data_IF_487887835091
#
_entry.id   IF_487887835091
#
_cell.length_a   1.000
_cell.length_b   1.000
_cell.length_c   1.000
_cell.angle_alpha   90.00
_cell.angle_beta   90.00
_cell.angle_gamma   90.00
#
_symmetry.space_group_name_H-M   'P 1'
#
loop_
_entity.id
_entity.type
_entity.pdbx_description
1 polymer ?
#
# COMPACT_ATOMS: atom_id res chain seq x y z
N UNK A 1 15.99 3.25 -4.10
CA UNK A 1 16.04 1.45 -4.18
C UNK A 1 15.27 0.57 -3.95
N UNK A 2 14.14 0.87 -3.31
CA UNK A 2 12.87 -0.26 -3.88
C UNK A 2 12.01 0.00 -4.93
N UNK A 3 12.05 1.28 -5.34
CA UNK A 3 11.50 1.34 -6.65
C UNK A 3 11.86 0.83 -7.76
N UNK A 4 13.18 0.61 -7.64
CA UNK A 4 14.16 0.29 -8.91
C UNK A 4 13.24 -1.65 -9.28
N UNK A 5 12.69 -1.92 -7.63
CA UNK A 5 12.82 -3.35 -7.78
C UNK A 5 11.36 -4.03 -8.33
N UNK A 6 10.23 -3.02 -8.74
CA UNK A 6 9.12 -3.10 -9.58
C UNK A 6 8.75 -2.50 -11.07
N UNK A 7 10.13 -1.88 -11.43
CA UNK A 7 9.95 -1.74 -12.73
C UNK A 7 11.25 -2.84 -13.04
N UNK A 8 11.34 -3.75 -12.25
CA UNK A 8 12.11 -5.05 -12.65
C UNK A 8 10.72 -5.54 -13.68
N UNK A 9 10.99 -5.87 -14.72
CA UNK A 9 10.02 -6.81 -15.91
C UNK A 9 9.52 -7.94 -14.83
N UNK A 10 8.07 -7.27 -15.13
CA UNK A 10 6.62 -8.13 -14.74
C UNK A 10 7.38 -9.93 -15.31
N UNK A 11 7.78 -9.72 -16.00
CA UNK A 11 8.19 -11.59 -16.77
C UNK A 11 9.14 -11.88 -15.86
N UNK A 12 10.00 -11.17 -14.99
CA UNK A 12 11.34 -11.80 -14.05
C UNK A 12 10.43 -12.28 -12.84
N UNK A 13 9.48 -11.25 -12.42
CA UNK A 13 9.00 -11.30 -11.11
C UNK A 13 7.59 -12.75 -11.68
N UNK A 14 7.41 -12.67 -13.03
CA UNK A 14 6.30 -13.30 -12.86
C UNK A 14 6.74 -15.47 -13.05
N UNK A 15 8.03 -15.20 -13.18
CA UNK A 15 9.27 -16.76 -12.90
C UNK A 15 8.87 -17.10 -11.66
N UNK A 16 9.12 -16.38 -10.59
CA UNK A 16 9.15 -16.25 -9.49
C UNK A 16 7.96 -16.86 -8.17
N UNK A 17 6.98 -17.16 -8.86
CA UNK A 17 5.47 -17.57 -8.31
C UNK A 17 5.59 -16.55 -7.20
N UNK A 18 5.79 -15.62 -7.18
CA UNK A 18 5.32 -14.66 -6.09
C UNK A 18 4.21 -14.33 -5.64
N UNK A 19 3.02 -14.99 -6.36
CA UNK A 19 1.73 -14.65 -6.62
C UNK A 19 0.89 -15.90 -5.07
N UNK A 20 0.81 -15.33 -4.47
CA UNK A 20 -0.24 -16.43 -3.01
C UNK A 20 -2.07 -16.03 -3.14
N UNK A 21 -2.44 -17.56 -3.89
CA UNK A 21 -4.16 -16.96 -4.09
C UNK A 21 -4.31 -17.59 -2.84
N UNK A 22 -3.89 -18.50 -2.06
CA UNK A 22 -4.25 -19.21 -0.65
C UNK A 22 -4.80 -17.50 0.33
N UNK A 23 -3.79 -16.22 0.31
CA UNK A 23 -3.80 -15.12 0.96
C UNK A 23 -4.59 -14.04 0.26
N UNK A 24 -5.35 -14.43 -0.93
CA UNK A 24 -6.10 -13.98 -1.22
C UNK A 24 -5.38 -12.69 -2.26
N UNK A 25 -4.32 -13.02 -2.40
CA UNK A 25 -3.43 -11.81 -3.29
C UNK A 25 -2.80 -10.57 -2.39
N UNK A 26 -2.96 -10.95 -1.01
CA UNK A 26 -2.46 -9.95 0.02
C UNK A 26 -1.07 -10.16 0.67
N UNK A 27 -0.13 -10.94 0.21
CA UNK A 27 0.78 -11.66 0.42
C UNK A 27 1.63 -11.64 -0.98
N UNK A 28 2.97 -11.23 -0.71
CA UNK A 28 3.36 -11.25 -2.32
C UNK A 28 3.05 -10.41 -3.49
N UNK A 29 2.87 -10.75 -4.78
CA UNK A 29 2.94 -9.89 -6.18
C UNK A 29 1.54 -10.44 -6.51
N UNK A 30 0.88 -8.93 -7.11
CA UNK A 30 -0.55 -9.18 -7.58
C UNK A 30 -0.80 -8.19 -8.49
N UNK A 31 -1.42 -8.90 -9.87
CA UNK A 31 -1.48 -7.96 -10.84
C UNK A 31 -3.05 -8.36 -11.22
N UNK A 32 -3.58 -7.78 -12.14
CA UNK A 32 -4.87 -8.12 -12.54
C UNK A 32 -5.50 -8.98 -11.89
N UNK A 33 -6.07 -9.29 -10.47
CA UNK A 33 -6.73 -9.49 -9.58
C UNK A 33 -7.89 -8.74 -9.15
N UNK A 34 -8.05 -7.65 -9.10
CA UNK A 34 -8.88 -6.88 -8.64
C UNK A 34 -9.24 -6.59 -10.50
N UNK A 35 -10.64 -6.47 -10.16
CA UNK A 35 -11.86 -6.51 -11.02
C UNK A 35 -12.73 -4.48 -10.71
N UNK A 36 -12.28 -3.84 -11.90
CA UNK A 36 -12.93 -2.30 -11.80
C UNK A 36 -14.43 -2.39 -11.61
N UNK A 37 -14.73 -1.39 -11.57
CA UNK A 37 -16.47 -1.16 -11.15
C UNK A 37 -17.51 -1.52 -12.97
N UNK A 38 -16.47 -1.50 -13.82
CA UNK A 38 -16.96 -2.27 -15.18
C UNK A 38 -16.59 -3.39 -15.49
N UNK A 39 -15.98 -4.55 -14.77
CA UNK A 39 -16.08 -6.11 -14.67
C UNK A 39 -14.54 -6.24 -15.38
N UNK A 40 -14.37 -5.09 -16.03
CA UNK A 40 -12.84 -5.21 -16.40
C UNK A 40 -11.39 -5.49 -15.36
N UNK A 41 -10.89 -6.52 -15.60
CA UNK A 41 -9.33 -6.98 -14.40
C UNK A 41 -8.50 -5.42 -14.32
N UNK A 42 -8.28 -5.03 -13.63
CA UNK A 42 -7.33 -3.84 -13.41
C UNK A 42 -5.78 -4.46 -14.08
N UNK A 43 -5.79 -4.10 -14.72
CA UNK A 43 -3.96 -4.60 -15.61
C UNK A 43 -3.13 -3.59 -15.28
N UNK A 44 -3.58 -1.74 -14.85
CA UNK A 44 -2.65 -1.09 -14.89
C UNK A 44 -2.27 -0.48 -13.53
N UNK A 45 -2.61 -1.59 -12.40
CA UNK A 45 -2.26 -1.73 -11.28
C UNK A 45 -1.60 -3.01 -10.60
N UNK A 46 -0.26 -2.90 -10.53
CA UNK A 46 0.93 -3.88 -10.00
C UNK A 46 1.15 -3.50 -8.87
N UNK A 47 0.77 -4.53 -7.39
CA UNK A 47 0.79 -4.39 -5.82
C UNK A 47 1.90 -5.54 -5.45
N UNK A 48 2.62 -4.97 -4.89
CA UNK A 48 3.48 -6.43 -4.05
C UNK A 48 3.65 -6.45 -2.30
N UNK A 49 2.94 -6.78 -1.77
CA UNK A 49 2.40 -6.79 -0.24
C UNK A 49 3.42 -7.87 0.77
N UNK A 50 4.22 -7.24 1.22
CA UNK A 50 4.93 -7.59 2.65
C UNK A 50 3.70 -7.34 3.90
N UNK A 51 4.19 -8.06 4.71
CA UNK A 51 3.55 -8.49 6.23
C UNK A 51 4.86 -7.63 7.03
N UNK A 52 4.34 -6.78 7.92
CA UNK A 52 5.98 -6.40 8.41
C UNK A 52 6.27 -6.79 9.93
N UNK A 53 5.70 -8.15 10.28
CA UNK A 53 5.93 -9.16 11.43
C UNK A 53 7.60 -8.71 11.97
N UNK A 54 8.47 -8.47 10.70
CA UNK A 54 9.66 -8.41 11.18
C UNK A 54 9.87 -7.04 11.59
N UNK A 55 9.26 -6.59 11.98
CA UNK A 55 9.32 -5.06 12.72
C UNK A 55 9.64 -5.36 14.10
N UNK A 56 8.78 -6.39 14.47
CA UNK A 56 8.15 -6.38 16.08
C UNK A 56 9.49 -7.76 16.28
N UNK A 57 9.67 -8.52 15.62
CA UNK A 57 10.56 -9.83 16.06
C UNK A 57 11.23 -10.05 14.32
N UNK A 58 12.45 -9.95 13.91
CA UNK A 58 12.85 -10.00 12.71
C UNK A 58 12.85 -11.64 12.24
N UNK A 59 12.67 -12.39 12.81
CA UNK A 59 12.50 -14.04 12.51
C UNK A 59 10.85 -14.04 11.75
N UNK A 60 10.00 -13.08 11.79
CA UNK A 60 8.80 -13.50 11.53
C UNK A 60 8.37 -12.54 10.13
N UNK A 61 7.92 -13.60 9.47
CA UNK A 61 7.16 -13.45 7.90
C UNK A 61 5.89 -13.01 7.66
N UNK A 62 5.02 -12.80 8.67
CA UNK A 62 3.47 -12.97 9.02
C UNK A 62 2.88 -13.02 10.36
N UNK A 63 2.07 -12.50 10.90
CA UNK A 63 1.69 -12.81 12.28
C UNK A 63 1.85 -14.18 12.73
N UNK A 64 1.75 -14.62 13.81
CA UNK A 64 1.84 -15.42 14.50
C UNK A 64 0.03 -15.98 14.95
N UNK A 65 -0.26 -17.68 14.76
CA UNK A 65 -1.80 -17.96 14.85
C UNK A 65 -2.11 -17.60 16.24
N UNK A 66 -3.33 -17.68 16.71
CA UNK A 66 -3.98 -18.10 17.97
C UNK A 66 -4.85 -18.24 17.77
N UNK A 67 -5.49 -18.71 18.94
CA UNK A 67 -6.85 -20.06 19.10
C UNK A 67 -7.65 -19.33 18.03
N UNK A 68 -8.13 -18.09 18.40
CA UNK A 68 -9.09 -17.84 16.79
C UNK A 68 -8.64 -17.64 15.89
N UNK A 69 -7.55 -17.43 15.24
CA UNK A 69 -6.77 -16.75 14.12
C UNK A 69 -5.59 -18.00 13.37
N UNK A 70 -5.81 -18.50 12.54
CA UNK A 70 -4.69 -19.55 12.08
C UNK A 70 -4.71 -19.27 10.63
N UNK A 71 -3.62 -19.97 9.84
CA UNK A 71 -3.20 -19.75 8.34
C UNK A 71 -4.73 -20.08 7.86
N UNK A 72 -5.75 -21.41 7.76
CA UNK A 72 -6.30 -21.90 7.80
C UNK A 72 -7.59 -21.15 7.48
N UNK A 73 -8.13 -20.25 8.33
CA UNK A 73 -9.02 -19.38 8.30
C UNK A 73 -9.37 -18.23 8.23
N UNK A 74 -8.19 -17.80 8.05
CA UNK A 74 -7.71 -16.40 7.90
C UNK A 74 -5.54 -15.89 7.14
N UNK A 75 -6.00 -16.52 6.13
CA UNK A 75 -4.44 -16.66 5.62
C UNK A 75 -4.24 -14.91 4.65
N UNK A 76 -4.99 -14.22 4.68
CA UNK A 76 -4.65 -12.75 4.23
C UNK A 76 -4.04 -12.03 5.47
N UNK A 77 -3.88 -12.61 6.81
CA UNK A 77 -2.18 -11.99 7.74
C UNK A 77 -1.52 -13.00 8.10
N UNK A 78 -2.08 -14.72 7.98
CA UNK A 78 -1.26 -15.31 8.24
C UNK A 78 -0.51 -15.94 7.21
N UNK A 79 -0.34 -15.56 6.12
CA UNK A 79 0.17 -15.89 5.37
C UNK A 79 1.85 -15.46 5.26
N UNK A 80 3.09 -16.45 5.00
CA UNK A 80 3.92 -15.83 5.10
C UNK A 80 4.31 -14.67 4.08
N UNK A 81 5.25 -13.99 3.94
CA UNK A 81 5.90 -13.11 2.57
C UNK A 81 6.79 -14.74 1.63
N UNK A 82 6.62 -13.91 0.74
CA UNK A 82 7.12 -14.28 -0.29
C UNK A 82 7.85 -13.54 -1.04
N UNK A 83 9.05 -13.69 -0.80
CA UNK A 83 10.20 -12.47 -0.87
C UNK A 83 10.70 -12.89 -2.45
N UNK A 84 11.00 -12.15 -3.27
CA UNK A 84 11.89 -12.48 -4.84
C UNK A 84 13.36 -13.49 -4.19
N UNK A 85 13.88 -14.14 -4.89
CA UNK A 85 15.39 -14.28 -4.90
C UNK A 85 16.06 -13.37 -4.64
N UNK A 86 17.58 -13.93 -4.57
CA UNK A 86 18.32 -12.32 -4.57
C UNK A 86 19.13 -12.64 -5.92
N UNK A 87 18.93 -13.68 -6.62
CA UNK A 87 19.27 -13.97 -8.17
C UNK A 87 18.01 -12.84 -9.09
N UNK A 88 17.66 -12.67 -9.21
CA UNK A 88 15.88 -11.98 -9.33
C UNK A 88 16.03 -10.45 -9.25
N UNK A 89 16.14 -10.52 -8.37
CA UNK A 89 16.08 -9.02 -7.15
C UNK A 89 17.01 -9.17 -6.22
N UNK A 90 18.21 -8.45 -6.42
CA UNK A 90 19.60 -8.31 -4.87
C UNK A 90 19.37 -7.18 -4.09
N UNK A 91 19.14 -7.70 -3.07
CA UNK A 91 18.99 -6.52 -1.72
C UNK A 91 17.80 -5.87 -1.65
N UNK A 92 16.90 -6.79 -2.22
CA UNK A 92 15.11 -6.25 -2.18
C UNK A 92 14.66 -6.05 -0.67
N UNK A 93 14.72 -7.53 -0.45
CA UNK A 93 14.08 -7.76 0.78
C UNK A 93 14.73 -6.79 2.44
N UNK A 94 16.31 -6.58 2.30
CA UNK A 94 16.95 -5.67 3.36
C UNK A 94 16.53 -4.19 2.85
N UNK A 95 16.06 -3.34 1.64
CA UNK A 95 16.21 -2.00 1.29
C UNK A 95 14.67 -1.91 1.95
N UNK A 96 13.48 -3.06 1.45
CA UNK A 96 12.22 -2.80 1.35
C UNK A 96 11.72 -3.34 3.50
N UNK A 97 12.45 -3.70 3.81
CA UNK A 97 12.11 -3.69 5.75
C UNK A 97 12.82 -2.74 6.01
N UNK A 98 14.40 -2.16 5.47
CA UNK A 98 14.85 -0.30 6.09
C UNK A 98 13.67 0.15 5.96
N UNK A 99 12.99 0.29 4.85
CA UNK A 99 12.15 1.64 4.32
C UNK A 99 10.81 1.57 5.18
N UNK A 100 10.09 0.37 5.39
CA UNK A 100 9.13 -0.17 6.41
C UNK A 100 9.59 0.32 7.60
N UNK A 101 10.80 0.01 8.36
CA UNK A 101 10.78 0.39 9.46
C UNK A 101 11.04 1.54 9.79
N UNK A 102 11.31 3.25 8.77
CA UNK A 102 12.12 4.12 9.00
C UNK A 102 10.39 4.95 9.04
N UNK A 103 9.35 4.10 8.18
CA UNK A 103 7.80 4.38 8.07
C UNK A 103 7.03 3.97 9.42
N UNK A 104 7.41 2.87 10.03
CA UNK A 104 6.44 2.00 11.44
C UNK A 104 7.66 3.13 12.29
N UNK A 105 8.51 3.37 12.43
CA UNK A 105 9.33 4.59 13.52
C UNK A 105 8.43 5.96 13.71
N UNK A 106 8.11 6.28 12.14
CA UNK A 106 7.79 7.90 12.46
C UNK A 106 6.19 7.72 12.44
N UNK A 107 5.39 6.39 12.10
CA UNK A 107 4.30 6.30 12.33
C UNK A 107 4.48 6.12 14.26
N UNK A 108 4.62 5.76 14.83
CA UNK A 108 5.11 5.33 16.49
C UNK A 108 5.19 7.39 16.99
N UNK A 109 6.26 7.58 16.31
CA UNK A 109 5.91 9.72 17.13
C UNK A 109 4.37 10.11 16.17
N UNK A 110 3.64 10.10 15.46
CA UNK A 110 2.39 10.47 14.66
C UNK A 110 1.76 10.07 15.61
N UNK A 111 1.45 8.61 16.04
CA UNK A 111 0.34 7.92 16.89
C UNK A 111 0.67 8.52 18.52
N UNK A 112 2.14 8.75 18.83
CA UNK A 112 2.20 9.18 20.46
C UNK A 112 1.08 10.45 20.35
N UNK A 113 1.21 11.43 19.19
CA UNK A 113 0.61 12.96 18.91
C UNK A 113 -0.75 12.49 18.99
N UNK A 114 -1.57 11.47 18.54
CA UNK A 114 -2.71 10.85 18.13
C UNK A 114 -3.25 10.78 19.75
N UNK A 115 -2.72 9.87 20.63
CA UNK A 115 -2.82 9.54 21.60
C UNK A 115 -2.67 10.59 22.81
N UNK A 116 -1.99 11.89 22.33
CA UNK A 116 -2.15 12.83 23.93
C UNK A 116 -3.34 13.73 23.02
N UNK A 117 -4.09 13.62 21.84
CA UNK A 117 -4.75 14.60 21.69
C UNK A 117 -6.25 13.59 21.98
N UNK A 118 -5.76 12.28 22.15
CA UNK A 118 -7.10 11.05 22.28
C UNK A 118 -7.97 11.26 23.79
N UNK A 119 -6.66 11.08 24.77
CA UNK A 119 -6.78 10.91 26.14
C UNK A 119 -7.41 12.38 26.90
N UNK A 120 -7.55 13.51 26.50
CA UNK A 120 -7.63 14.54 26.39
C UNK A 120 -9.18 15.00 25.92
N UNK A 121 -9.78 14.02 24.55
CA UNK A 121 -10.80 14.41 24.16
C UNK A 121 -11.95 13.39 23.81
N UNK A 122 -11.62 12.02 24.25
CA UNK A 122 -12.35 10.71 24.42
C UNK A 122 -12.54 10.11 25.47
N UNK A 123 -13.52 10.60 26.06
CA UNK A 123 -13.92 9.48 27.37
C UNK A 123 -13.68 8.08 27.32
N UNK A 124 -13.29 7.48 28.61
CA UNK A 124 -12.86 5.80 28.19
C UNK A 124 -12.07 5.71 27.15
N UNK A 125 -10.94 6.30 26.68
CA UNK A 125 -9.74 6.08 25.75
C UNK A 125 -8.66 5.44 26.43
N UNK A 126 -8.05 4.34 26.37
CA UNK A 126 -6.83 4.15 26.90
C UNK A 126 -5.71 4.56 26.29
N UNK A 127 -5.41 5.07 27.66
CA UNK A 127 -3.74 5.22 27.51
C UNK A 127 -2.88 5.13 26.81
N UNK A 128 -2.15 5.89 25.92
CA UNK A 128 -1.22 5.40 25.08
C UNK A 128 -1.27 4.41 23.60
N UNK A 129 -2.73 4.51 23.80
CA UNK A 129 -3.41 2.82 22.92
C UNK A 129 -2.86 2.88 21.32
N UNK A 130 -2.58 4.09 20.42
CA UNK A 130 -2.50 3.84 19.60
C UNK A 130 -0.78 3.59 19.22
N UNK A 131 -0.12 4.48 20.34
CA UNK A 131 1.76 4.38 20.09
C UNK A 131 1.48 2.51 20.63
N UNK A 132 1.19 2.20 21.27
CA UNK A 132 1.37 0.69 21.40
C UNK A 132 0.98 -0.30 20.62
N UNK A 133 -0.32 -0.07 19.77
CA UNK A 133 -0.63 -0.58 18.82
C UNK A 133 0.23 -0.82 17.56
N UNK A 134 0.84 0.75 16.96
CA UNK A 134 1.84 0.84 15.72
C UNK A 134 3.45 0.30 16.54
N UNK A 135 3.77 0.18 17.86
CA UNK A 135 4.88 -0.42 18.36
C UNK A 135 4.94 -2.03 18.06
N UNK A 136 3.98 -2.42 18.98
CA UNK A 136 3.76 -4.13 18.66
C UNK A 136 2.87 -4.97 18.40
N UNK A 137 2.56 -4.65 16.98
CA UNK A 137 1.08 -5.33 15.92
C UNK A 137 2.77 -6.14 15.21
N UNK A 138 1.59 -7.15 14.72
CA UNK A 138 2.46 -8.50 14.08
C UNK A 138 1.36 -8.44 12.52
N UNK A 139 0.64 -7.13 12.45
CA UNK A 139 -0.45 -7.52 11.70
C UNK A 139 -0.18 -6.33 10.75
N UNK A 140 0.44 -5.41 11.09
CA UNK A 140 1.24 -4.20 9.69
C UNK A 140 1.62 -4.89 8.35
N UNK A 141 1.21 -4.58 7.33
CA UNK A 141 1.33 -4.52 6.02
C UNK A 141 1.47 -3.17 4.96
N UNK A 142 2.77 -3.64 4.06
CA UNK A 142 3.15 -2.81 3.59
C UNK A 142 2.53 -3.81 2.07
N UNK A 143 2.34 -2.33 1.18
CA UNK A 143 1.87 -2.80 -0.52
C UNK A 143 2.65 -1.20 -1.29
N UNK A 144 3.81 -2.08 -2.04
CA UNK A 144 4.50 -1.12 -3.08
C UNK A 144 3.89 -1.10 -4.12
N UNK A 145 3.03 -0.15 -4.51
CA UNK A 145 2.49 0.72 -5.77
C UNK A 145 3.05 0.80 -7.03
N UNK A 146 2.76 0.05 -8.11
CA UNK A 146 3.46 0.26 -9.28
C UNK A 146 1.72 0.59 -10.33
N UNK A 147 1.84 1.81 -11.08
CA UNK A 147 0.60 2.39 -11.93
C UNK A 147 1.58 1.70 -13.19
N UNK A 148 0.99 1.42 -14.02
CA UNK A 148 1.69 1.15 -15.37
C UNK A 148 1.18 2.05 -16.30
N UNK A 149 2.15 2.61 -17.21
CA UNK A 149 1.56 3.46 -18.52
C UNK A 149 0.41 3.41 -18.88
N UNK A 150 -0.10 4.14 -19.38
CA UNK A 150 -1.74 3.81 -20.06
C UNK A 150 -1.44 3.79 -21.27
N UNK A 151 -2.22 2.94 -22.03
CA UNK A 151 -1.94 2.15 -23.26
C UNK A 151 -2.06 3.24 -24.57
N UNK A 152 -1.88 3.32 -25.32
CA UNK A 152 -2.13 4.42 -26.57
C UNK A 152 -3.82 3.95 -26.50
N UNK A 153 -4.59 4.75 -26.46
CA UNK A 153 -6.00 4.67 -27.18
C UNK A 153 -5.70 4.45 -28.52
N UNK A 154 -6.62 3.55 -29.18
CA UNK A 154 -6.59 3.32 -30.71
C UNK A 154 -7.80 4.47 -30.53
N UNK A 155 -7.36 5.21 -32.14
CA UNK A 155 -8.02 5.74 -32.61
C UNK A 155 -9.14 5.61 -33.14
N UNK A 156 -10.42 5.28 -32.67
CA UNK A 156 -11.68 5.13 -33.00
C UNK A 156 -12.53 6.53 -32.70
N UNK A 157 -12.65 7.06 -33.61
CA UNK A 157 -13.02 8.82 -33.25
C UNK A 157 -14.74 8.50 -33.10
N UNK A 158 -15.04 7.91 -31.72
CA UNK A 158 -16.10 8.21 -30.80
C UNK A 158 -15.63 9.06 -29.49
N UNK A 159 -16.01 10.06 -29.59
CA UNK A 159 -15.79 11.10 -28.42
C UNK A 159 -16.88 10.33 -27.05
N UNK A 160 -16.62 9.46 -26.37
CA UNK A 160 -17.02 9.11 -25.85
C UNK A 160 -16.29 9.44 -24.35
N UNK A 161 -17.15 9.92 -23.94
CA UNK A 161 -16.46 10.69 -22.28
C UNK A 161 -15.52 8.87 -21.85
N UNK A 162 -14.03 9.79 -21.80
CA UNK A 162 -13.22 9.11 -21.34
C UNK A 162 -13.21 8.79 -19.86
N UNK A 163 -13.98 7.36 -19.08
CA UNK A 163 -14.42 7.16 -17.39
C UNK A 163 -13.20 7.99 -16.89
N UNK A 164 -12.85 8.35 -16.31
CA UNK A 164 -12.62 9.15 -15.26
C UNK A 164 -11.41 7.95 -14.87
N UNK A 165 -10.20 7.83 -15.27
CA UNK A 165 -9.47 6.72 -15.51
C UNK A 165 -9.00 6.47 -13.85
N UNK A 166 -9.72 6.13 -13.12
CA UNK A 166 -9.19 5.81 -11.39
C UNK A 166 -8.42 5.07 -10.86
N UNK A 167 -6.72 4.82 -11.75
CA UNK A 167 -5.49 3.69 -10.94
C UNK A 167 -6.16 3.23 -9.95
N UNK A 168 -6.84 3.88 -9.36
CA UNK A 168 -7.31 3.49 -7.62
C UNK A 168 -8.47 4.06 -7.12
N UNK A 169 -10.17 3.46 -7.14
CA UNK A 169 -11.28 3.97 -6.53
C UNK A 169 -11.07 4.71 -5.48
N UNK A 170 -12.13 5.29 -5.01
CA UNK A 170 -12.30 6.21 -4.00
C UNK A 170 -12.33 5.16 -2.84
N UNK A 171 -11.93 4.98 -1.71
CA UNK A 171 -12.08 3.71 -0.99
C UNK A 171 -10.84 4.80 0.51
N UNK A 172 -11.33 4.11 1.37
CA UNK A 172 -10.51 3.93 2.91
C UNK A 172 -9.77 3.21 3.17
N UNK A 173 -8.78 3.46 4.43
CA UNK A 173 -8.12 2.66 4.64
C UNK A 173 -8.32 1.58 5.78
N UNK A 174 -8.33 0.47 6.46
CA UNK A 174 -9.00 -0.24 7.20
C UNK A 174 -7.96 -0.34 7.84
N UNK A 175 -6.91 0.30 8.26
CA UNK A 175 -6.10 0.48 9.24
C UNK A 175 -6.23 1.30 10.46
N UNK A 176 -4.93 1.39 11.43
CA UNK A 176 -5.04 3.21 11.59
C UNK A 176 -4.59 3.82 11.26
N UNK A 177 -3.44 4.19 10.88
CA UNK A 177 -2.81 4.85 10.13
C UNK A 177 -2.08 4.31 8.82
N UNK A 178 -1.88 4.75 7.95
CA UNK A 178 -0.97 5.43 6.46
C UNK A 178 -0.23 5.91 6.38
N UNK A 179 1.10 5.28 6.50
CA UNK A 179 2.36 5.96 6.05
C UNK A 179 2.47 5.87 4.69
N UNK A 180 2.53 6.94 3.78
CA UNK A 180 2.65 6.92 2.10
C UNK A 180 3.68 7.61 1.84
N UNK A 181 5.11 7.14 0.84
CA UNK A 181 5.97 7.71 0.73
C UNK A 181 5.63 8.68 -0.57
N UNK A 182 6.45 9.68 -0.74
CA UNK A 182 6.11 10.29 -1.85
C UNK A 182 6.30 9.77 -3.24
N UNK A 183 5.36 9.92 -4.34
CA UNK A 183 5.35 9.26 -5.57
C UNK A 183 6.76 9.44 -6.53
N UNK A 184 7.00 8.30 -6.64
CA UNK A 184 8.19 7.94 -7.85
C UNK A 184 7.89 7.95 -9.06
N UNK A 185 8.36 8.58 -9.65
CA UNK A 185 7.76 8.80 -11.12
C UNK A 185 8.84 8.20 -12.21
N UNK A 186 9.12 7.37 -13.32
CA UNK A 186 10.00 6.62 -13.89
C UNK A 186 9.40 6.69 -15.53
N UNK A 187 10.51 6.71 -16.47
CA UNK A 187 10.19 6.59 -17.94
C UNK A 187 10.30 5.24 -17.92
N UNK A 188 9.41 4.16 -18.41
CA UNK A 188 10.01 2.64 -18.07
C UNK A 188 10.62 2.56 -19.24
N UNK A 189 10.89 3.12 -20.59
CA UNK A 189 11.57 2.40 -21.87
C UNK A 189 12.97 3.12 -21.38
N UNK A 190 13.52 4.07 -20.62
CA UNK A 190 14.96 4.10 -19.55
C UNK A 190 15.22 3.18 -19.60
N UNK A 191 14.48 2.95 -17.86
CA UNK A 191 14.83 1.80 -16.67
C UNK A 191 15.05 0.51 -17.12
N UNK A 192 14.24 0.14 -18.70
CA UNK A 192 14.70 -1.19 -19.15
C UNK A 192 15.56 -1.43 -19.95
N UNK A 193 16.16 -0.17 -20.48
CA UNK A 193 17.35 -0.20 -21.29
C UNK A 193 18.34 -0.52 -20.16
N UNK A 194 18.45 0.59 -18.87
CA UNK A 194 19.44 0.27 -17.61
C UNK A 194 19.40 -0.92 -16.94
N UNK A 195 18.51 -1.87 -16.97
CA UNK A 195 18.42 -3.30 -16.58
C UNK A 195 18.62 -4.39 -17.16
N UNK A 196 18.56 -3.89 -18.51
CA UNK A 196 19.03 -5.28 -20.11
C UNK A 196 20.37 -5.01 -19.77
N UNK A 197 21.73 -3.25 -19.33
CA UNK A 197 22.94 -3.80 -19.65
C UNK A 197 23.43 -3.46 -18.07
N UNK A 198 22.57 -4.95 -16.88
CA UNK A 198 23.69 -4.42 -15.30
C UNK A 198 23.67 -6.06 -15.64
N UNK A 199 25.31 -6.25 -14.93
CA UNK A 199 25.57 -7.59 -14.58
C UNK A 199 25.18 -7.94 -13.56
N UNK A 200 25.07 -9.36 -13.26
CA UNK A 200 24.39 -10.09 -12.16
C UNK A 200 25.46 -10.06 -11.26
N UNK A 201 26.53 -9.60 -11.14
CA UNK A 201 27.59 -9.64 -10.45
C UNK A 201 27.26 -8.69 -8.96
N UNK A 202 26.16 -7.53 -8.89
CA UNK A 202 25.86 -6.91 -8.28
C UNK A 202 25.39 -7.01 -6.91
N UNK A 203 25.40 -6.64 -5.89
CA UNK A 203 24.26 -6.70 -4.81
C UNK A 203 23.00 -5.58 -4.85
N UNK A 204 23.30 -4.91 -5.73
CA UNK A 204 22.08 -3.96 -5.39
C UNK A 204 21.51 -3.25 -7.27
N UNK A 205 20.62 -3.36 -7.34
CA UNK A 205 19.69 -2.90 -8.73
C UNK A 205 20.63 -1.07 -8.92
N UNK A 206 21.14 -0.48 -9.93
CA UNK A 206 20.80 0.66 -10.10
C UNK A 206 19.93 1.62 -9.54
N UNK A 207 20.40 2.99 -9.26
CA UNK A 207 19.63 3.61 -8.87
C UNK A 207 18.46 4.47 -10.12
N UNK A 208 17.27 4.17 -10.64
CA UNK A 208 16.93 4.59 -11.88
C UNK A 208 16.28 6.16 -11.80
N UNK A 209 16.27 6.72 -12.90
CA UNK A 209 16.13 8.35 -13.27
C UNK A 209 14.75 8.52 -13.19
N UNK A 210 15.00 9.00 -12.06
CA UNK A 210 13.29 9.80 -11.47
C UNK A 210 13.29 10.89 -12.17
N UNK A 211 12.02 11.44 -12.76
CA UNK A 211 11.37 12.22 -13.57
C UNK A 211 11.16 13.32 -11.77
N UNK A 212 11.52 14.59 -12.36
CA UNK A 212 11.35 15.82 -11.24
C UNK A 212 9.62 15.77 -10.64
N UNK A 213 8.86 15.70 -11.56
CA UNK A 213 7.56 15.84 -11.23
C UNK A 213 6.51 14.68 -12.46
N UNK A 214 5.35 14.26 -12.38
CA UNK A 214 4.44 13.65 -13.03
C UNK A 214 4.59 14.63 -14.35
N UNK A 215 4.53 14.36 -15.36
CA UNK A 215 4.27 15.19 -16.62
C UNK A 215 2.49 15.35 -17.31
N UNK A 216 1.95 14.40 -16.45
CA UNK A 216 0.44 15.11 -16.32
C UNK A 216 0.16 15.79 -14.80
N UNK A 217 -0.32 17.27 -14.83
CA UNK A 217 -0.39 17.45 -13.62
C UNK A 217 -1.88 17.34 -12.28
N UNK A 218 -2.75 16.42 -13.73
CA UNK A 218 -4.05 15.79 -12.98
C UNK A 218 -3.50 14.52 -12.71
N UNK A 219 -2.54 13.68 -12.64
CA UNK A 219 -2.30 12.40 -12.10
C UNK A 219 -2.12 12.39 -10.80
N UNK A 220 -2.05 11.57 -10.17
CA UNK A 220 -1.81 11.43 -8.50
C UNK A 220 -2.88 11.04 -7.53
N UNK A 221 -2.21 11.32 -6.27
CA UNK A 221 -3.25 11.16 -4.97
C UNK A 221 -4.37 12.48 -5.33
N UNK A 222 -5.52 11.94 -4.76
CA UNK A 222 -6.64 12.96 -4.43
C UNK A 222 -7.43 12.54 -3.23
N UNK A 223 -7.72 13.43 -2.39
CA UNK A 223 -8.64 12.63 -1.01
C UNK A 223 -9.71 13.78 -1.27
N UNK A 224 -10.85 13.39 -0.40
CA UNK A 224 -12.21 14.30 -0.28
C UNK A 224 -11.65 15.28 1.21
N UNK A 225 -11.73 15.99 1.34
CA UNK A 225 -12.38 16.60 2.47
C UNK A 225 -13.52 16.31 3.10
N UNK A 226 -13.23 17.00 4.75
CA UNK A 226 -14.76 16.94 5.49
C UNK A 226 -15.62 17.89 4.65
N UNK A 227 -15.52 18.69 4.21
CA UNK A 227 -16.41 19.38 3.34
C UNK A 227 -16.92 18.97 2.50
N UNK A 228 -16.51 17.77 1.47
CA UNK A 228 -16.44 17.21 0.56
C UNK A 228 -16.07 17.64 -0.44
N UNK A 229 -14.79 18.32 -0.33
CA UNK A 229 -14.00 18.66 -1.79
C UNK A 229 -13.00 18.03 -2.10
N UNK A 230 -12.79 17.95 -3.27
CA UNK A 230 -11.68 16.92 -3.64
C UNK A 230 -10.06 18.01 -3.87
N UNK A 231 -9.39 17.26 -2.85
CA UNK A 231 -8.14 17.93 -3.51
C UNK A 231 -6.92 17.30 -3.47
N UNK A 232 -5.95 17.27 -4.67
CA UNK A 232 -5.25 16.60 -4.98
C UNK A 232 -3.61 17.06 -4.03
N UNK A 233 -3.01 15.64 -3.57
CA UNK A 233 -2.26 15.89 -2.12
C UNK A 233 -0.79 15.85 -3.12
N UNK A 234 -0.05 16.78 -2.76
CA UNK A 234 1.49 16.62 -3.47
C UNK A 234 2.47 16.69 -2.54
N UNK A 235 3.13 15.62 -1.98
CA UNK A 235 4.04 14.19 -0.96
C UNK A 235 5.49 15.42 -1.06
N UNK A 236 6.01 16.33 -0.83
CA UNK A 236 7.42 16.37 -0.59
C UNK A 236 8.28 15.31 -0.74
N UNK A 237 9.24 15.50 -1.51
CA UNK A 237 9.99 14.19 -1.84
C UNK A 237 11.02 13.84 -0.86
N UNK A 238 11.00 14.77 -0.35
CA UNK A 238 11.63 14.29 1.39
C UNK A 238 10.65 14.36 2.50
N UNK A 239 9.13 14.11 1.66
CA UNK A 239 8.53 13.81 2.94
C UNK A 239 7.58 12.14 2.98
N UNK A 240 7.22 12.07 4.13
CA UNK A 240 5.95 10.82 4.43
C UNK A 240 4.80 11.10 4.58
N UNK A 241 3.99 11.43 4.17
CA UNK A 241 2.55 11.82 5.00
C UNK A 241 1.82 10.35 5.58
N UNK A 242 0.95 10.89 6.41
CA UNK A 242 0.27 10.58 7.45
C UNK A 242 -1.20 10.13 6.44
N UNK A 243 -2.25 9.53 6.80
CA UNK A 243 -3.77 9.88 6.38
C UNK A 243 -3.91 8.05 8.09
N UNK A 244 -4.93 8.87 8.36
CA UNK A 244 -6.15 8.25 9.33
C UNK A 244 -6.87 7.08 8.10
N UNK A 245 -6.94 5.78 8.96
CA UNK A 245 -8.19 4.75 8.34
C UNK A 245 -9.00 4.61 9.34
N UNK A 246 -10.07 3.65 9.17
CA UNK A 246 -11.48 3.21 9.63
C UNK A 246 -11.09 2.32 11.13
N UNK A 247 -9.97 1.50 11.44
CA UNK A 247 -10.19 1.21 12.99
C UNK A 247 -9.55 2.58 13.67
N UNK A 248 -8.70 3.51 13.28
CA UNK A 248 -8.54 4.24 13.87
C UNK A 248 -9.71 5.45 14.35
N UNK A 249 -10.38 5.47 13.27
CA UNK A 249 -12.07 6.08 13.48
C UNK A 249 -12.84 5.60 14.76
N UNK A 250 -12.76 4.03 14.24
CA UNK A 250 -13.84 3.12 15.45
C UNK A 250 -12.97 3.58 16.76
N UNK A 251 -11.76 3.61 17.09
CA UNK A 251 -11.19 3.43 17.74
C UNK A 251 -11.62 4.99 19.04
N UNK A 252 -11.61 5.61 17.97
CA UNK A 252 -11.37 7.10 18.53
C UNK A 252 -13.34 7.84 18.69
N UNK A 253 -14.22 6.84 18.34
CA UNK A 253 -15.15 7.20 18.59
C UNK A 253 -15.76 8.65 17.44
N UNK A 254 -14.97 8.13 16.04
CA UNK A 254 -15.16 9.34 14.81
C UNK A 254 -14.34 10.60 15.38
N UNK A 255 -13.34 11.04 16.24
CA UNK A 255 -12.60 12.42 16.44
C UNK A 255 -11.57 11.94 15.24
N UNK A 256 -10.92 11.16 15.09
CA UNK A 256 -10.27 10.92 13.72
C UNK A 256 -11.13 10.26 12.79
N UNK A 257 -10.98 10.36 11.14
CA UNK A 257 -11.94 10.04 10.65
C UNK A 257 -11.57 9.23 9.84
N UNK A 258 -11.16 8.37 9.02
CA UNK A 258 -10.91 7.75 7.91
C UNK A 258 -11.00 8.59 6.64
N UNK A 259 -9.46 8.77 5.79
CA UNK A 259 -9.84 9.59 4.69
C UNK A 259 -10.21 8.94 3.57
N UNK A 260 -11.11 9.70 2.53
CA UNK A 260 -11.65 9.19 1.36
C UNK A 260 -10.13 9.26 0.49
N UNK A 261 -10.17 8.31 -0.53
CA UNK A 261 -9.01 8.68 -1.22
C UNK A 261 -8.93 7.79 -2.44
N UNK A 262 -8.51 8.48 -3.54
CA UNK A 262 -8.43 7.73 -4.90
C UNK A 262 -7.12 8.19 -5.77
N UNK A 263 -6.57 7.37 -6.61
CA UNK A 263 -5.61 8.17 -7.58
C UNK A 263 -6.26 7.94 -8.79
N UNK A 264 -5.78 9.30 -9.53
CA UNK A 264 -5.65 9.55 -10.90
C UNK A 264 -4.50 8.81 -12.00
N UNK A 265 -4.77 8.39 -12.89
CA UNK A 265 -3.65 8.20 -13.99
C UNK A 265 -3.41 9.36 -14.87
N UNK A 266 -1.80 8.79 -15.02
CA UNK A 266 -1.37 10.24 -16.39
C UNK A 266 -2.21 10.06 -17.54
N UNK A 267 -2.77 10.56 -17.80
CA UNK A 267 -3.64 10.48 -18.96
C UNK A 267 -2.73 10.36 -20.47
N UNK A 268 -3.08 9.59 -21.60
CA UNK A 268 -2.81 9.39 -22.93
C UNK A 268 -1.92 10.17 -23.06
N UNK A 269 -1.15 10.18 -23.73
CA UNK A 269 -0.58 11.63 -24.98
C UNK A 269 0.34 12.37 -23.76
N UNK A 270 0.18 12.38 -22.78
CA UNK A 270 1.31 13.67 -22.11
C UNK A 270 1.92 13.07 -21.83
N UNK A 271 3.60 13.97 -21.99
CA UNK A 271 4.97 13.64 -22.26
C UNK A 271 5.25 12.53 -23.33
N UNK A 272 6.60 12.99 -23.44
CA UNK A 272 7.18 11.72 -24.20
C UNK A 272 7.81 10.80 -22.84
N UNK A 273 7.18 9.28 -23.29
CA UNK A 273 7.66 8.73 -22.48
C UNK A 273 6.43 7.35 -21.77
N UNK A 274 7.17 6.26 -21.21
CA UNK A 274 6.11 5.09 -20.87
C UNK A 274 6.21 5.21 -19.09
N UNK A 275 5.14 6.15 -18.77
CA UNK A 275 5.34 6.82 -17.21
C UNK A 275 4.67 6.53 -16.14
N UNK A 276 5.36 5.18 -15.62
CA UNK A 276 4.98 4.71 -14.39
C UNK A 276 4.91 5.58 -12.94
N UNK A 277 3.86 5.01 -12.33
CA UNK A 277 4.15 5.92 -10.71
C UNK A 277 4.21 4.79 -9.96
N UNK A 278 4.97 5.19 -8.93
CA UNK A 278 5.67 4.08 -7.99
C UNK A 278 5.61 4.98 -6.50
N UNK A 279 4.49 3.79 -5.30
CA UNK A 279 4.68 4.70 -3.70
C UNK A 279 4.69 3.37 -2.75
N UNK A 280 4.76 3.50 -2.09
CA UNK A 280 5.10 2.93 -1.15
C UNK A 280 4.30 2.99 0.27
N UNK A 281 2.84 2.28 0.76
CA UNK A 281 1.58 2.57 1.19
C UNK A 281 2.07 1.51 2.82
N UNK A 282 2.38 1.88 4.03
CA UNK A 282 2.64 0.92 5.02
C UNK A 282 1.65 0.86 5.93
N UNK A 283 0.44 0.20 6.32
CA UNK A 283 -0.91 -0.07 6.65
C UNK A 283 -0.19 -0.16 8.13
N UNK A 284 -0.33 0.78 9.44
CA UNK A 284 -0.29 0.20 10.79
C UNK A 284 -1.58 -0.17 10.97
N UNK A 285 -1.27 -1.56 11.74
CA UNK A 285 -3.18 -2.55 12.17
C UNK A 285 -3.04 -2.57 13.30
N UNK A 286 -3.85 -2.75 14.19
CA UNK A 286 -3.54 -3.87 15.45
C UNK A 286 -3.52 -5.31 15.43
N UNK A 287 -3.24 -5.42 16.13
CA UNK A 287 -2.67 -7.24 16.13
C UNK A 287 -4.29 -7.79 16.46
N UNK A 288 -4.38 -8.78 15.42
CA UNK A 288 -5.74 -9.92 16.01
C UNK A 288 -6.60 -9.59 16.80
N UNK A 289 -5.80 -10.16 17.70
CA UNK A 289 -6.71 -10.16 18.66
C UNK A 289 -7.00 -8.76 19.58
N UNK A 290 -6.45 -7.83 18.74
CA UNK A 290 -6.83 -6.32 19.75
C UNK A 290 -7.99 -6.01 19.51
N UNK A 291 -8.42 -5.13 20.43
CA UNK A 291 -10.06 -4.45 20.87
C UNK A 291 -9.98 -3.20 20.07
N UNK A 292 -10.77 -3.50 19.39
CA UNK A 292 -10.68 -2.04 18.63
C UNK A 292 -12.16 -0.98 18.55
N UNK A 293 -13.18 -2.05 19.18
CA UNK A 293 -14.01 -1.60 19.75
C UNK A 293 -14.41 -1.79 21.57
N UNK A 294 -14.13 -1.46 22.18
CA UNK A 294 -14.51 -1.94 23.96
C UNK A 294 -15.94 -1.76 24.29
N UNK A 295 -16.65 -1.43 23.29
CA UNK A 295 -18.16 -1.00 24.04
C UNK A 295 -18.78 -2.25 23.15
N UNK A 296 -18.98 -2.57 21.92
CA UNK A 296 -19.21 -3.86 21.59
C UNK A 296 -18.15 -5.18 21.32
N UNK A 297 -16.98 -4.96 21.96
CA UNK A 297 -15.60 -6.22 22.24
C UNK A 297 -15.21 -6.72 21.17
N UNK A 298 -15.64 -6.07 19.60
CA UNK A 298 -14.91 -6.76 19.01
C UNK A 298 -13.39 -6.23 18.27
N UNK A 299 -12.39 -7.31 18.13
CA UNK A 299 -11.20 -7.16 18.05
C UNK A 299 -10.99 -7.06 16.40
N UNK A 300 -9.70 -6.39 16.15
CA UNK A 300 -9.23 -6.13 15.01
C UNK A 300 -9.55 -6.97 13.62
N UNK A 301 -9.16 -8.70 14.07
CA UNK A 301 -9.29 -10.06 13.09
C UNK A 301 -11.17 -10.45 12.93
N UNK A 302 -11.72 -10.10 13.85
CA UNK A 302 -13.23 -9.96 13.36
C UNK A 302 -13.71 -8.36 12.25
N UNK A 303 -12.99 -7.56 12.39
CA UNK A 303 -13.47 -6.09 11.80
C UNK A 303 -12.74 -6.02 10.61
N UNK A 304 -11.76 -6.71 10.39
CA UNK A 304 -10.67 -6.95 9.42
C UNK A 304 -11.11 -8.28 8.57
N UNK A 305 -11.73 -8.88 9.02
CA UNK A 305 -12.67 -10.30 8.31
C UNK A 305 -14.17 -9.60 7.76
N UNK A 306 -14.91 -8.87 8.37
CA UNK A 306 -15.99 -8.27 7.70
C UNK A 306 -16.07 -7.49 6.81
N UNK A 307 -14.85 -6.71 6.69
CA UNK A 307 -13.83 -5.40 5.45
C UNK A 307 -13.71 -6.41 4.11
N UNK A 308 -13.01 -7.59 4.31
CA UNK A 308 -12.58 -8.70 3.31
C UNK A 308 -13.72 -9.24 2.87
N UNK A 309 -14.75 -9.66 3.43
CA UNK A 309 -16.03 -10.02 2.73
C UNK A 309 -16.48 -9.29 2.23
N UNK A 310 -16.41 -8.03 2.47
CA UNK A 310 -17.53 -7.03 1.60
C UNK A 310 -16.84 -6.92 0.11
N UNK A 311 -15.33 -6.63 0.54
CA UNK A 311 -14.60 -6.65 -0.75
C UNK A 311 -14.27 -7.91 -1.95
N UNK A 312 -14.45 -9.09 -1.30
CA UNK A 312 -14.43 -10.33 -2.13
C UNK A 312 -15.67 -10.73 -2.12
N UNK A 313 -16.60 -10.88 -1.97
CA UNK A 313 -18.32 -10.83 -2.27
C UNK A 313 -18.77 -10.21 -3.71
N UNK A 314 -18.00 -9.98 -4.65
CA UNK A 314 -18.79 -9.68 -5.50
C UNK A 314 -18.51 -10.44 -6.95
#
# INVERSE_FOLDING_TARGET
>A
MAHAAVTVSLEALKNEQLEDATAKYLTGWSLGKETLKNGQVDTLKGSYYANCAFYVNPELECAESTAEFSLENFPEYLSPNVWPSEGVLPGFRPTFEELCRLIIDTAVLVARACDQYAEQKIEGYTKGYLEHVVRTSTTTKARLLHYYPSPPVASDGTQGVVPDDDWCATHVDHGCLTGLTSAMFVDETATRALIKDHISTDTHLPALPELPSSPDPQAGLYIQSRNGETVQVKIPRDCIAFQTGEALEKITKGKFRAVPHFVKGVAPKVGDGDIARNTLAVFTQPSLDELVDTESGINFGEFARGVVEKNTSK
#
